data_IF_007852728087
#
_entry.id   IF_007852728087
#
_cell.length_a   1.000
_cell.length_b   1.000
_cell.length_c   1.000
_cell.angle_alpha   90.00
_cell.angle_beta   90.00
_cell.angle_gamma   90.00
#
_symmetry.space_group_name_H-M   'P 1'
#
loop_
_entity.id
_entity.type
_entity.pdbx_description
1 polymer ?
#
# COMPACT_ATOMS: atom_id res chain seq x y z
N UNK A 1 -4.28 17.62 10.68
CA UNK A 1 -5.45 17.12 9.79
C UNK A 1 -4.66 16.82 8.19
N UNK A 2 -4.91 15.55 7.68
CA UNK A 2 -4.51 15.25 6.40
C UNK A 2 -5.87 15.53 5.81
N UNK A 3 -5.27 15.98 4.01
CA UNK A 3 -5.96 16.33 2.84
C UNK A 3 -7.61 15.10 2.85
N UNK A 4 -8.67 15.39 2.39
CA UNK A 4 -9.65 14.74 2.34
C UNK A 4 -8.70 13.87 0.83
N UNK A 5 -8.06 13.96 0.35
CA UNK A 5 -7.05 13.42 -0.94
C UNK A 5 -6.02 12.27 -0.60
N UNK A 6 -5.63 12.69 1.31
CA UNK A 6 -4.96 11.51 1.70
C UNK A 6 -5.83 10.48 2.78
N UNK A 7 -6.65 10.92 2.84
CA UNK A 7 -7.58 9.69 3.63
C UNK A 7 -8.31 9.08 2.57
N UNK A 8 -8.95 9.05 1.40
CA UNK A 8 -9.09 8.98 0.34
C UNK A 8 -8.34 7.78 0.01
N UNK A 9 -7.04 8.08 -0.24
CA UNK A 9 -5.53 7.38 -0.55
C UNK A 9 -5.66 5.87 0.50
N UNK A 10 -5.64 6.41 1.94
CA UNK A 10 -5.76 5.71 3.04
C UNK A 10 -6.91 4.56 3.05
N UNK A 11 -8.03 5.25 2.95
CA UNK A 11 -9.21 4.28 2.66
C UNK A 11 -9.29 3.39 1.55
N UNK A 12 -8.96 3.56 0.47
CA UNK A 12 -8.35 2.83 -0.89
C UNK A 12 -7.84 1.63 -1.00
N UNK A 13 -6.37 1.78 -0.22
CA UNK A 13 -5.36 1.12 0.48
C UNK A 13 -6.06 0.13 1.21
N UNK A 14 -6.60 0.31 2.36
CA UNK A 14 -6.95 -0.74 3.63
C UNK A 14 -8.46 -1.26 3.67
N UNK A 15 -8.95 -0.99 2.14
CA UNK A 15 -10.35 -1.46 1.71
C UNK A 15 -9.72 -2.48 0.32
N UNK A 16 -8.49 -2.57 -0.16
CA UNK A 16 -7.99 -3.33 -1.17
C UNK A 16 -7.07 -4.59 -0.18
N UNK A 17 -6.24 -4.27 1.25
CA UNK A 17 -5.69 -5.16 1.99
C UNK A 17 -7.00 -6.03 2.41
N UNK A 18 -7.36 -5.88 3.17
CA UNK A 18 -9.13 -6.22 3.76
C UNK A 18 -9.56 -7.20 2.66
N UNK A 19 -9.94 -6.48 1.28
CA UNK A 19 -10.61 -7.47 0.57
C UNK A 19 -9.98 -8.83 -0.32
N UNK A 20 -8.63 -8.43 -0.37
CA UNK A 20 -7.58 -9.64 -0.87
C UNK A 20 -6.51 -10.21 0.20
N UNK A 21 -6.72 -9.87 1.45
CA UNK A 21 -5.98 -10.66 2.56
C UNK A 21 -7.10 -11.36 3.41
N UNK A 22 -8.16 -11.24 3.06
CA UNK A 22 -8.96 -11.26 4.73
C UNK A 22 -9.90 -12.31 3.32
N UNK A 23 -10.13 -12.07 2.64
CA UNK A 23 -10.82 -13.27 1.31
C UNK A 23 -12.12 -14.03 2.12
N UNK A 24 -12.65 -13.29 2.45
CA UNK A 24 -14.11 -13.94 3.35
C UNK A 24 -13.58 -14.57 4.77
N UNK A 25 -12.46 -14.86 5.31
CA UNK A 25 -12.13 -14.93 6.57
C UNK A 25 -12.37 -14.16 7.77
N UNK A 26 -13.39 -14.25 8.64
CA UNK A 26 -13.81 -13.21 9.62
C UNK A 26 -12.86 -13.32 10.84
N UNK A 27 -11.31 -13.88 10.59
CA UNK A 27 -10.66 -13.78 11.52
C UNK A 27 -9.10 -14.99 11.59
N UNK A 28 -8.20 -14.44 11.72
CA UNK A 28 -6.73 -15.26 11.52
C UNK A 28 -6.75 -16.00 13.32
N UNK A 29 -6.17 -17.28 12.63
CA UNK A 29 -5.67 -18.12 13.64
C UNK A 29 -4.46 -17.60 14.69
N UNK A 30 -4.07 -17.17 14.28
CA UNK A 30 -3.00 -16.63 15.04
C UNK A 30 -2.11 -15.52 14.72
N UNK A 31 -1.30 -14.58 15.26
CA UNK A 31 -1.05 -13.30 14.77
C UNK A 31 0.42 -13.17 14.13
N UNK A 32 1.33 -14.11 14.00
CA UNK A 32 2.44 -14.41 13.07
C UNK A 32 2.08 -14.93 11.75
N UNK A 33 1.03 -15.55 11.64
CA UNK A 33 0.39 -15.68 10.17
C UNK A 33 -0.29 -14.88 9.77
N UNK A 34 -1.05 -13.90 10.41
CA UNK A 34 -1.58 -12.69 10.11
C UNK A 34 -0.39 -11.39 9.38
N UNK A 35 0.64 -11.47 10.28
CA UNK A 35 1.63 -10.27 9.88
C UNK A 35 2.38 -11.34 8.84
N UNK A 36 2.52 -11.94 8.09
CA UNK A 36 3.42 -12.96 7.24
C UNK A 36 2.55 -12.92 6.07
N UNK A 37 1.13 -12.87 6.51
CA UNK A 37 0.58 -12.96 4.75
C UNK A 37 -0.01 -11.16 4.13
N UNK A 38 -0.25 -10.46 5.66
CA UNK A 38 -0.15 -8.69 5.25
C UNK A 38 1.28 -8.37 4.79
N UNK A 39 2.56 -8.51 5.20
CA UNK A 39 3.47 -8.38 4.54
C UNK A 39 3.57 -8.73 3.47
N UNK A 40 3.62 -10.20 3.31
CA UNK A 40 3.66 -11.08 1.87
C UNK A 40 3.40 -9.51 0.60
N UNK A 41 1.27 -9.54 1.39
CA UNK A 41 0.77 -8.69 0.55
C UNK A 41 1.26 -7.20 0.31
N UNK A 42 1.65 -6.68 1.26
CA UNK A 42 2.55 -5.52 1.47
C UNK A 42 3.42 -5.82 0.03
N UNK A 43 4.62 -6.52 0.18
CA UNK A 43 5.72 -6.40 -0.45
C UNK A 43 5.03 -6.54 -2.12
N UNK A 44 4.18 -7.17 -2.48
CA UNK A 44 2.77 -7.40 -3.73
C UNK A 44 2.61 -6.51 -4.20
N UNK A 45 1.69 -5.62 -3.16
CA UNK A 45 1.44 -3.95 -3.20
C UNK A 45 2.11 -2.92 -3.78
N UNK A 46 3.39 -2.80 -3.19
CA UNK A 46 4.67 -1.91 -3.65
C UNK A 46 5.01 -1.95 -4.43
N UNK A 47 5.67 -3.25 -4.73
CA UNK A 47 7.31 -3.55 -5.21
C UNK A 47 6.41 -4.41 -6.49
N UNK A 48 5.53 -4.80 -6.45
CA UNK A 48 5.27 -5.72 -8.08
C UNK A 48 4.00 -5.47 -8.55
N UNK A 49 3.17 -4.84 -7.83
CA UNK A 49 1.43 -4.57 -8.25
C UNK A 49 1.41 -3.43 -9.45
N UNK A 50 1.19 -3.21 -10.39
CA UNK A 50 1.52 -1.97 -11.63
C UNK A 50 0.04 -1.33 -10.91
N UNK A 51 -0.49 -0.24 -10.57
CA UNK A 51 -1.49 0.50 -10.66
C UNK A 51 -1.25 1.92 -11.96
N UNK A 52 -2.55 1.97 -12.36
CA UNK A 52 -2.63 3.02 -13.17
C UNK A 52 -2.78 4.16 -13.08
N UNK A 53 -3.31 4.87 -11.48
CA UNK A 53 -2.60 5.66 -11.02
C UNK A 53 -1.01 6.28 -11.01
N UNK A 54 -0.21 5.36 -10.62
CA UNK A 54 0.83 5.23 -10.77
C UNK A 54 1.66 4.88 -11.97
N UNK A 55 1.04 5.77 -13.08
CA UNK A 55 1.25 5.78 -14.65
C UNK A 55 1.39 4.65 -15.47
N UNK A 56 0.74 3.30 -14.61
CA UNK A 56 0.73 1.63 -14.95
C UNK A 56 2.26 1.72 -14.70
N UNK A 57 2.70 1.75 -13.72
CA UNK A 57 4.34 1.32 -12.92
C UNK A 57 4.02 1.13 -11.43
N UNK A 58 4.79 0.37 -10.61
CA UNK A 58 4.84 0.03 -9.56
C UNK A 58 5.02 0.96 -8.00
N UNK A 59 4.04 1.37 -6.99
CA UNK A 59 4.27 2.38 -5.91
C UNK A 59 5.77 2.96 -5.61
N UNK A 60 6.25 1.81 -5.53
CA UNK A 60 8.08 1.72 -5.05
C UNK A 60 8.41 2.61 -6.39
N UNK A 61 8.64 2.20 -7.56
CA UNK A 61 9.20 2.31 -8.81
C UNK A 61 8.55 4.18 -8.95
N UNK A 62 7.17 4.33 -8.97
CA UNK A 62 6.62 5.74 -9.25
C UNK A 62 7.13 6.79 -8.41
N UNK A 63 7.27 6.14 -6.46
CA UNK A 63 7.95 6.72 -5.73
C UNK A 63 9.34 7.44 -5.76
N UNK A 64 10.48 6.40 -6.11
CA UNK A 64 12.00 6.29 -6.44
C UNK A 64 11.62 7.39 -8.01
N UNK A 65 11.01 7.35 -8.58
CA UNK A 65 11.12 8.55 -10.26
C UNK A 65 10.26 9.64 -9.81
N UNK A 66 9.60 9.85 -8.99
CA UNK A 66 8.94 11.27 -8.49
C UNK A 66 9.70 11.70 -7.13
N UNK A 67 9.93 10.98 -6.59
CA UNK A 67 10.97 11.66 -5.06
C UNK A 67 12.33 12.19 -5.54
N UNK A 68 12.86 12.14 -6.46
CA UNK A 68 14.24 13.22 -7.04
C UNK A 68 12.96 14.31 -7.36
N UNK A 69 12.33 15.07 -7.31
CA UNK A 69 11.51 16.48 -7.28
C UNK A 69 11.31 16.93 -5.94
N UNK A 70 10.56 16.56 -5.05
CA UNK A 70 9.77 17.00 -3.64
C UNK A 70 10.24 16.11 -2.34
N UNK A 71 11.67 16.31 -2.35
CA UNK A 71 11.77 16.37 -0.69
C UNK A 71 12.84 17.66 -0.03
N UNK A 72 12.43 18.74 0.17
CA UNK A 72 13.34 19.79 1.47
C UNK A 72 14.11 18.85 2.35
N UNK A 73 14.74 18.72 2.49
CA UNK A 73 15.95 18.23 3.29
C UNK A 73 15.37 18.59 4.57
N UNK A 74 14.57 17.99 4.98
CA UNK A 74 14.15 18.52 6.51
C UNK A 74 15.84 18.34 7.48
N UNK A 75 15.85 19.65 8.33
CA UNK A 75 17.22 19.77 8.78
C UNK A 75 17.62 19.08 9.47
#
# INVERSE_FOLDING_TARGET
MGSSADNALAESFNASLKREILQDRSHWRDAATCRREVFRWLARYNIRRRHSRCRNSTPAAYENNHTTATLPQAA
#
